data_IF_296001694534
#
_entry.id   IF_296001694534
#
_cell.length_a   1.000
_cell.length_b   1.000
_cell.length_c   1.000
_cell.angle_alpha   90.00
_cell.angle_beta   90.00
_cell.angle_gamma   90.00
#
_symmetry.space_group_name_H-M   'P 1'
#
loop_
_entity.id
_entity.type
_entity.pdbx_description
1 polymer ?
#
# COMPACT_ATOMS: atom_id res chain seq x y z
N UNK A 1 -25.59 -27.19 -14.63
CA UNK A 1 -25.04 -28.06 -13.62
C UNK A 1 -23.81 -26.85 -13.97
N UNK A 2 -23.41 -26.15 -13.43
CA UNK A 2 -22.07 -25.36 -13.24
C UNK A 2 -21.67 -26.05 -12.43
N UNK A 3 -20.44 -26.52 -12.50
CA UNK A 3 -19.40 -26.68 -11.27
C UNK A 3 -19.20 -25.77 -10.44
N UNK A 4 -19.32 -25.31 -9.31
CA UNK A 4 -18.48 -24.28 -8.46
C UNK A 4 -17.26 -24.42 -7.91
N UNK A 5 -16.12 -24.56 -8.82
CA UNK A 5 -15.07 -24.65 -8.19
C UNK A 5 -14.54 -24.50 -7.41
N UNK A 6 -15.09 -25.30 -5.75
CA UNK A 6 -14.62 -24.91 -4.98
C UNK A 6 -13.09 -24.68 -4.57
N UNK A 7 -12.05 -23.91 -5.09
CA UNK A 7 -11.22 -23.45 -4.65
C UNK A 7 -11.14 -23.07 -3.43
N UNK A 8 -10.21 -23.43 -2.11
CA UNK A 8 -10.32 -23.66 -0.91
C UNK A 8 -9.67 -22.06 -1.03
N UNK A 9 -10.73 -21.20 -0.30
CA UNK A 9 -9.87 -19.90 0.27
C UNK A 9 -8.39 -19.87 0.88
N UNK A 10 -7.64 -19.17 -0.09
CA UNK A 10 -5.88 -19.24 0.53
C UNK A 10 -5.72 -17.44 0.69
N UNK A 11 -6.23 -17.47 2.01
CA UNK A 11 -5.13 -16.72 2.37
C UNK A 11 -3.86 -17.21 2.48
N UNK A 12 -3.04 -15.76 1.72
CA UNK A 12 -1.48 -16.15 1.76
C UNK A 12 -1.22 -16.79 3.04
N UNK A 13 -0.60 -18.55 2.36
CA UNK A 13 -0.01 -19.04 3.58
C UNK A 13 0.87 -18.70 4.44
N UNK A 14 0.72 -17.72 5.56
CA UNK A 14 1.58 -17.47 6.88
C UNK A 14 2.05 -18.53 7.03
N UNK A 15 3.56 -18.46 6.83
CA UNK A 15 4.45 -19.38 7.62
C UNK A 15 4.18 -19.16 9.27
N UNK A 16 4.21 -19.90 9.72
CA UNK A 16 4.47 -20.02 11.37
C UNK A 16 5.45 -18.57 11.57
N UNK A 17 5.43 -17.49 12.09
CA UNK A 17 6.76 -16.66 11.73
C UNK A 17 6.67 -16.31 13.74
N UNK A 18 7.97 -16.19 13.96
CA UNK A 18 8.38 -16.09 14.93
C UNK A 18 8.05 -14.65 15.39
N UNK A 19 7.41 -13.96 15.94
CA UNK A 19 6.50 -12.53 15.93
C UNK A 19 7.63 -12.10 16.95
N UNK A 20 7.98 -10.71 16.65
CA UNK A 20 8.65 -9.84 17.75
C UNK A 20 7.48 -9.93 18.73
N UNK A 21 8.39 -9.48 19.61
CA UNK A 21 7.65 -9.57 21.63
C UNK A 21 7.71 -8.13 21.37
N UNK A 22 6.29 -7.20 21.50
CA UNK A 22 6.04 -5.79 22.34
C UNK A 22 6.76 -5.50 23.04
N UNK A 23 7.07 -5.77 24.01
CA UNK A 23 7.63 -5.24 25.39
C UNK A 23 9.46 -4.97 24.53
N UNK A 24 9.94 -5.85 24.44
CA UNK A 24 11.34 -6.11 23.36
C UNK A 24 11.17 -5.62 22.02
N UNK A 25 10.70 -5.05 21.38
CA UNK A 25 10.55 -4.57 19.74
C UNK A 25 11.45 -3.66 19.71
N UNK A 26 11.67 -2.69 20.62
CA UNK A 26 12.56 -1.62 20.69
C UNK A 26 14.06 -2.02 20.62
N UNK A 27 14.66 -2.86 21.54
CA UNK A 27 15.59 -3.79 21.44
C UNK A 27 15.67 -4.00 20.19
N UNK A 28 15.44 -4.75 19.75
CA UNK A 28 15.33 -5.58 18.16
C UNK A 28 15.91 -4.35 17.51
N UNK A 29 15.72 -3.31 17.38
CA UNK A 29 15.44 -2.54 16.23
C UNK A 29 17.13 -1.55 17.01
N UNK A 30 17.87 -1.29 17.94
CA UNK A 30 17.93 -0.22 18.09
C UNK A 30 19.52 -0.44 17.74
N UNK A 31 19.90 -1.88 17.56
CA UNK A 31 21.34 -2.42 16.84
C UNK A 31 21.63 -2.04 15.68
N UNK A 32 20.35 -1.91 14.78
CA UNK A 32 20.78 -1.76 13.59
C UNK A 32 20.68 -0.35 12.90
N UNK A 33 21.00 0.38 11.66
CA UNK A 33 21.16 1.36 11.27
C UNK A 33 20.50 1.64 9.92
N UNK A 34 19.86 2.26 9.45
CA UNK A 34 19.11 2.36 8.48
C UNK A 34 20.00 2.15 7.36
N UNK A 35 19.92 1.60 6.27
CA UNK A 35 20.89 1.53 4.99
C UNK A 35 20.01 2.02 4.04
N UNK A 36 21.03 3.25 3.25
CA UNK A 36 20.87 4.40 2.39
C UNK A 36 21.00 3.47 0.90
N UNK A 37 20.14 3.49 -0.05
CA UNK A 37 19.89 3.14 -1.39
C UNK A 37 20.06 4.37 -2.32
N UNK A 38 21.12 4.79 -2.79
CA UNK A 38 21.43 5.78 -3.24
C UNK A 38 21.17 5.78 -5.26
N UNK A 39 20.44 6.47 -5.56
CA UNK A 39 20.42 6.71 -6.86
C UNK A 39 21.67 7.64 -7.42
N UNK A 40 21.73 7.29 -8.84
CA UNK A 40 23.03 7.70 -9.47
C UNK A 40 22.91 9.02 -10.01
N UNK A 41 20.98 8.97 -10.22
CA UNK A 41 20.74 10.48 -10.68
C UNK A 41 20.68 11.62 -9.69
N UNK A 42 20.67 11.31 -8.76
CA UNK A 42 20.57 12.17 -7.43
C UNK A 42 21.82 13.20 -7.49
N UNK A 43 23.19 12.67 -7.65
CA UNK A 43 24.21 13.52 -7.61
C UNK A 43 24.44 14.34 -8.50
N UNK A 44 24.05 14.33 -9.20
CA UNK A 44 23.89 16.04 -10.21
C UNK A 44 23.13 16.99 -10.39
N UNK A 45 22.88 17.66 -9.05
CA UNK A 45 22.36 18.79 -8.74
C UNK A 45 20.81 19.56 -9.78
N UNK A 46 21.13 18.38 -10.22
CA UNK A 46 18.81 18.28 -11.20
C UNK A 46 17.88 17.63 -11.32
N UNK A 47 17.21 17.24 -10.09
CA UNK A 47 15.63 17.11 -10.23
C UNK A 47 15.47 17.03 -8.79
N UNK A 48 14.11 16.76 -8.90
CA UNK A 48 13.19 16.31 -7.74
C UNK A 48 12.97 15.07 -7.29
N UNK A 49 14.10 14.28 -7.23
CA UNK A 49 13.66 12.44 -7.17
C UNK A 49 12.92 12.52 -6.17
N UNK A 50 11.89 12.24 -6.24
CA UNK A 50 10.76 11.99 -4.76
C UNK A 50 10.14 10.19 -5.19
N UNK A 51 10.63 9.40 -4.30
CA UNK A 51 9.93 8.40 -4.40
C UNK A 51 8.12 7.99 -4.01
N UNK A 52 7.48 7.74 -4.56
CA UNK A 52 5.60 7.73 -4.40
C UNK A 52 5.41 6.28 -4.37
N UNK A 53 6.22 5.30 -4.14
CA UNK A 53 6.12 3.96 -4.39
C UNK A 53 7.23 3.16 -3.91
N UNK A 54 6.78 2.40 -3.02
CA UNK A 54 7.68 0.95 -2.73
C UNK A 54 6.91 0.01 -2.62
N UNK A 55 7.51 -1.08 -3.44
CA UNK A 55 6.89 -2.64 -3.24
C UNK A 55 7.67 -3.85 -3.09
N UNK A 56 7.45 -4.50 -2.48
CA UNK A 56 8.12 -5.37 -2.12
C UNK A 56 8.21 -7.05 -3.08
N UNK A 57 8.81 -7.80 -3.64
CA UNK A 57 8.44 -8.95 -4.32
C UNK A 57 7.96 -10.16 -3.33
N UNK A 58 6.84 -11.19 -3.52
CA UNK A 58 6.19 -11.66 -2.57
C UNK A 58 7.52 -12.35 -1.41
N UNK A 59 8.86 -12.74 -1.98
CA UNK A 59 9.66 -13.31 -1.33
C UNK A 59 9.83 -12.50 -0.66
N UNK A 60 10.41 -11.22 -0.68
CA UNK A 60 11.12 -9.91 -0.03
C UNK A 60 13.00 -9.89 -0.17
N UNK A 61 13.21 -10.50 -1.55
CA UNK A 61 14.69 -10.32 -1.84
C UNK A 61 14.77 -9.24 -3.47
N UNK A 62 13.49 -8.85 -3.52
CA UNK A 62 13.71 -7.61 -3.86
C UNK A 62 12.83 -6.48 -3.86
N UNK A 63 13.24 -5.00 -4.02
CA UNK A 63 11.88 -4.27 -3.62
C UNK A 63 12.11 -3.28 -4.76
N UNK A 64 11.00 -2.56 -5.49
CA UNK A 64 10.90 -1.72 -6.33
C UNK A 64 10.61 -0.31 -5.99
N UNK A 65 10.89 0.63 -6.69
CA UNK A 65 10.78 2.44 -6.11
C UNK A 65 10.68 2.97 -7.81
N UNK A 66 8.95 3.60 -7.61
CA UNK A 66 8.62 4.55 -8.32
C UNK A 66 8.43 5.57 -8.13
N UNK A 67 8.98 6.41 -8.97
CA UNK A 67 9.69 7.80 -8.42
C UNK A 67 9.29 9.05 -9.44
N UNK A 68 8.94 10.10 -8.97
CA UNK A 68 8.16 11.40 -9.83
C UNK A 68 9.38 11.52 -10.75
N UNK A 69 9.98 11.71 -11.22
CA UNK A 69 11.60 11.78 -12.40
C UNK A 69 11.54 10.91 -13.29
N UNK A 70 10.12 9.70 -12.82
CA UNK A 70 10.46 8.64 -13.91
C UNK A 70 11.03 7.67 -13.54
N UNK A 71 11.68 7.60 -12.85
CA UNK A 71 12.77 6.27 -12.71
C UNK A 71 12.03 5.25 -11.71
N UNK A 72 12.23 4.29 -12.41
CA UNK A 72 11.62 2.75 -11.99
C UNK A 72 12.64 1.86 -11.49
N UNK A 73 12.97 1.58 -10.38
CA UNK A 73 14.14 0.91 -10.51
C UNK A 73 13.77 -0.72 -9.16
N UNK A 74 14.36 -1.64 -9.49
CA UNK A 74 14.07 -2.50 -8.59
C UNK A 74 15.78 -2.81 -8.07
N UNK A 75 15.87 -2.82 -6.62
CA UNK A 75 17.00 -2.98 -5.67
C UNK A 75 17.09 -4.19 -5.35
N UNK A 76 18.34 -4.94 -5.01
CA UNK A 76 18.40 -5.59 -4.07
C UNK A 76 18.65 -5.53 -2.53
N UNK A 77 17.99 -5.77 -1.53
CA UNK A 77 17.76 -5.20 -0.08
C UNK A 77 18.76 -5.96 0.85
N UNK A 78 19.64 -6.79 -0.05
CA UNK A 78 20.76 -7.22 0.73
C UNK A 78 22.22 -6.56 0.56
N UNK A 79 22.11 -5.71 -0.57
CA UNK A 79 23.00 -4.87 -1.56
C UNK A 79 22.57 -3.45 -1.75
N UNK A 80 22.92 -2.78 -0.91
CA UNK A 80 23.05 -1.46 -1.31
C UNK A 80 23.45 -0.46 -2.48
N UNK A 81 24.69 -1.35 -2.84
CA UNK A 81 25.46 -0.87 -3.84
C UNK A 81 24.66 -0.88 -5.22
N UNK A 82 24.30 0.58 -5.76
CA UNK A 82 22.97 0.73 -7.03
C UNK A 82 23.99 -0.33 -8.26
N UNK A 83 24.97 -0.84 -8.30
CA UNK A 83 25.48 -1.42 -9.18
C UNK A 83 24.82 -2.72 -9.43
N UNK A 84 23.80 -3.38 -7.95
CA UNK A 84 23.31 -4.54 -8.09
C UNK A 84 21.67 -4.32 -8.13
N UNK A 85 21.38 -2.91 -8.19
CA UNK A 85 19.57 -2.47 -9.02
C UNK A 85 19.55 -2.72 -10.52
N UNK A 86 18.60 -2.84 -11.42
CA UNK A 86 18.09 -3.03 -11.85
C UNK A 86 16.93 -1.32 -12.24
N UNK A 87 17.11 -0.28 -13.60
CA UNK A 87 16.35 0.10 -14.01
C UNK A 87 15.46 -0.06 -14.76
N UNK A 88 14.13 0.03 -15.03
CA UNK A 88 13.09 -0.37 -15.73
C UNK A 88 12.81 0.81 -16.33
N UNK A 89 13.11 1.07 -17.82
CA UNK A 89 12.72 2.46 -18.81
C UNK A 89 11.49 2.14 -19.72
N UNK A 90 10.22 3.29 -19.86
CA UNK A 90 9.77 3.33 -20.74
C UNK A 90 8.73 3.94 -20.72
N UNK A 91 8.44 4.64 -19.06
CA UNK A 91 7.90 6.06 -18.56
C UNK A 91 7.84 7.27 -19.10
N UNK A 92 6.74 7.58 -19.57
CA UNK A 92 6.68 9.12 -19.88
C UNK A 92 6.80 10.38 -19.08
N UNK A 93 6.05 9.93 -18.09
CA UNK A 93 5.82 10.63 -16.74
C UNK A 93 5.60 10.06 -15.19
N UNK A 94 5.90 11.22 -14.39
CA UNK A 94 5.62 10.70 -13.06
C UNK A 94 5.33 9.25 -12.86
N UNK A 95 6.00 8.35 -12.46
CA UNK A 95 6.02 7.18 -11.69
C UNK A 95 4.41 7.09 -10.28
N UNK A 96 3.45 6.90 -10.45
CA UNK A 96 2.28 6.81 -9.32
C UNK A 96 2.59 5.49 -8.15
N UNK A 97 3.01 4.60 -8.64
CA UNK A 97 2.40 3.34 -7.71
C UNK A 97 3.40 2.01 -8.71
N UNK A 98 4.13 1.55 -7.68
CA UNK A 98 4.78 0.30 -8.17
C UNK A 98 4.19 -0.78 -7.56
N UNK A 99 3.70 -1.77 -7.98
CA UNK A 99 3.62 -3.75 -7.17
C UNK A 99 4.61 -4.31 -7.55
N UNK A 100 4.74 -5.26 -7.02
CA UNK A 100 4.96 -6.65 -7.42
C UNK A 100 3.65 -7.61 -7.60
N UNK A 101 3.79 -8.47 -8.43
CA UNK A 101 2.68 -9.85 -8.37
C UNK A 101 3.05 -10.77 -7.12
N UNK A 102 1.79 -10.86 -6.33
CA UNK A 102 1.92 -11.72 -5.08
C UNK A 102 1.79 -12.79 -5.38
N UNK A 103 2.20 -13.61 -6.04
CA UNK A 103 2.35 -15.01 -6.63
C UNK A 103 3.55 -14.99 -7.42
N UNK A 104 4.00 -14.41 -8.47
CA UNK A 104 4.96 -14.57 -9.43
C UNK A 104 6.14 -13.43 -8.97
N UNK A 105 7.46 -14.15 -8.80
CA UNK A 105 8.28 -13.34 -8.27
C UNK A 105 9.11 -12.15 -8.66
N UNK A 106 9.21 -12.50 -10.31
CA UNK A 106 9.44 -11.33 -11.35
C UNK A 106 9.03 -10.27 -11.81
N UNK A 107 7.63 -10.28 -11.75
CA UNK A 107 6.45 -9.65 -12.34
C UNK A 107 5.79 -9.06 -11.59
N UNK A 108 6.37 -7.58 -12.37
CA UNK A 108 5.87 -6.01 -11.92
C UNK A 108 5.12 -5.25 -12.31
N UNK A 109 4.30 -4.44 -11.73
CA UNK A 109 3.74 -3.35 -12.70
C UNK A 109 3.75 -1.95 -11.88
N UNK A 110 3.77 -1.09 -13.26
CA UNK A 110 3.91 0.53 -12.57
C UNK A 110 2.55 1.26 -13.41
N UNK A 111 2.35 2.21 -12.41
CA UNK A 111 1.66 3.10 -12.62
C UNK A 111 1.97 4.46 -12.89
N UNK A 112 1.26 5.08 -14.63
CA UNK A 112 2.35 6.36 -13.77
C UNK A 112 1.12 7.33 -14.61
N UNK A 113 1.30 9.16 -14.46
CA UNK A 113 0.88 9.67 -15.02
C UNK A 113 0.93 10.29 -16.56
N UNK A 114 1.56 9.33 -17.34
CA UNK A 114 1.46 9.42 -18.83
C UNK A 114 0.14 8.45 -19.55
N UNK A 115 -0.76 8.23 -18.15
CA UNK A 115 -1.67 6.94 -18.52
C UNK A 115 -1.93 5.68 -19.06
N UNK A 116 -1.16 5.25 -18.48
CA UNK A 116 -0.35 4.09 -18.90
C UNK A 116 -0.23 3.29 -17.80
N UNK A 117 -0.53 2.00 -17.50
CA UNK A 117 -0.20 0.61 -16.76
C UNK A 117 0.91 -0.18 -17.72
N UNK A 118 2.30 -0.09 -17.09
CA UNK A 118 3.08 -1.50 -17.77
C UNK A 118 2.91 -2.36 -16.76
N UNK A 119 3.61 -3.09 -17.82
CA UNK A 119 3.78 -4.64 -16.59
C UNK A 119 5.30 -5.20 -17.32
N UNK A 120 5.71 -6.02 -16.28
CA UNK A 120 7.68 -5.98 -16.49
C UNK A 120 7.77 -7.11 -16.16
N UNK A 121 8.97 -7.65 -16.69
CA UNK A 121 9.87 -9.13 -16.29
C UNK A 121 10.79 -8.57 -15.90
N UNK A 122 10.93 -8.43 -14.32
CA UNK A 122 12.29 -8.03 -13.77
C UNK A 122 13.54 -8.75 -14.32
N UNK A 123 13.18 -9.68 -14.52
CA UNK A 123 14.97 -10.69 -14.98
C UNK A 123 14.99 -10.50 -16.33
N UNK A 124 14.37 -10.26 -17.08
CA UNK A 124 14.79 -9.96 -18.73
C UNK A 124 14.92 -8.19 -18.88
N UNK A 125 14.16 -7.90 -18.41
CA UNK A 125 13.99 -6.37 -17.89
C UNK A 125 12.79 -5.72 -19.23
N UNK A 126 12.58 -6.30 -19.80
CA UNK A 126 11.26 -6.35 -20.52
C UNK A 126 10.10 -5.86 -20.32
N UNK A 127 9.51 -4.78 -20.65
CA UNK A 127 7.63 -4.34 -20.84
C UNK A 127 7.12 -5.43 -21.35
N UNK A 128 6.33 -6.24 -20.65
CA UNK A 128 6.11 -8.01 -21.47
C UNK A 128 4.39 -6.82 -22.03
N UNK A 129 3.74 -6.20 -21.25
CA UNK A 129 2.72 -5.71 -21.45
C UNK A 129 2.31 -4.41 -21.36
N UNK A 130 1.56 -3.75 -21.83
CA UNK A 130 1.01 -1.97 -21.58
C UNK A 130 -0.34 -2.04 -21.93
N UNK A 131 -1.06 -1.48 -20.71
CA UNK A 131 -2.18 -1.17 -21.07
C UNK A 131 -2.16 1.12 -20.91
N UNK A 132 -3.22 1.29 -22.32
CA UNK A 132 -3.30 2.91 -21.99
C UNK A 132 -4.44 3.47 -21.99
N UNK A 133 -4.57 5.09 -22.41
CA UNK A 133 -6.03 5.52 -22.28
C UNK A 133 -6.59 5.64 -20.86
N UNK A 134 -5.89 5.36 -19.72
CA UNK A 134 -6.43 4.97 -18.42
C UNK A 134 -6.72 6.85 -17.64
N UNK A 135 -6.25 7.80 -18.54
CA UNK A 135 -6.17 8.68 -17.89
C UNK A 135 -5.12 9.00 -17.27
N UNK A 136 -5.33 9.98 -15.94
CA UNK A 136 -4.59 10.53 -14.78
C UNK A 136 -4.47 9.35 -13.56
N UNK A 137 -4.48 8.01 -13.76
CA UNK A 137 -4.17 6.80 -13.14
C UNK A 137 -3.02 6.85 -12.36
N UNK A 138 -3.33 6.88 -10.88
CA UNK A 138 -2.80 7.00 -9.64
C UNK A 138 -2.67 5.90 -8.64
N UNK A 139 -3.73 5.21 -8.20
CA UNK A 139 -3.45 3.96 -7.65
C UNK A 139 -3.55 2.50 -8.41
N UNK A 140 -3.09 1.58 -8.01
CA UNK A 140 -3.02 0.36 -7.75
C UNK A 140 -2.86 -0.73 -7.32
N UNK A 141 -3.00 -2.02 -7.24
CA UNK A 141 -3.18 -2.90 -6.55
C UNK A 141 -3.71 -4.27 -7.29
N UNK A 142 -3.01 -5.40 -6.68
CA UNK A 142 -3.10 -6.91 -7.35
C UNK A 142 -4.07 -7.42 -6.65
N UNK A 143 -5.03 -8.21 -7.56
CA UNK A 143 -5.76 -9.22 -6.33
C UNK A 143 -4.82 -10.37 -5.95
N UNK A 144 -5.13 -10.48 -4.72
CA UNK A 144 -4.39 -11.57 -4.43
C UNK A 144 -3.71 -13.06 -4.77
N UNK A 145 -4.46 -13.70 -5.74
CA UNK A 145 -4.44 -14.47 -6.78
C UNK A 145 -3.09 -13.81 -8.13
N UNK A 146 -3.14 -12.47 -7.86
CA UNK A 146 -2.30 -12.39 -9.03
C UNK A 146 -2.64 -12.24 -10.60
N UNK A 147 -3.68 -12.25 -10.93
CA UNK A 147 -4.66 -12.65 -12.41
C UNK A 147 -4.99 -11.48 -12.65
N UNK A 148 -4.97 -10.34 -11.95
CA UNK A 148 -5.84 -9.22 -12.42
C UNK A 148 -5.42 -8.17 -11.17
N UNK A 149 -5.51 -6.91 -11.80
CA UNK A 149 -5.00 -6.11 -10.85
C UNK A 149 -6.36 -4.61 -11.01
N UNK A 150 -6.82 -3.92 -9.77
CA UNK A 150 -7.20 -2.64 -10.11
C UNK A 150 -6.11 -1.63 -10.60
N UNK A 151 -6.89 -0.79 -11.22
CA UNK A 151 -6.62 0.85 -11.47
C UNK A 151 -7.36 1.82 -11.56
N UNK A 152 -7.02 2.98 -10.44
CA UNK A 152 -8.02 3.82 -10.44
C UNK A 152 -7.52 5.35 -11.10
N UNK A 153 -8.12 6.24 -11.56
CA UNK A 153 -7.66 7.69 -11.94
C UNK A 153 -8.36 8.91 -11.37
N UNK A 154 -8.03 9.72 -11.28
CA UNK A 154 -8.34 11.01 -10.98
C UNK A 154 -9.82 11.75 -11.16
N UNK A 155 -10.15 10.96 -12.46
CA UNK A 155 -11.54 10.94 -12.85
C UNK A 155 -12.47 9.54 -12.29
N UNK A 156 -12.37 9.27 -11.01
CA UNK A 156 -12.86 8.27 -10.81
C UNK A 156 -13.53 7.31 -11.47
N UNK A 157 -12.86 6.59 -12.55
CA UNK A 157 -12.72 5.25 -13.06
C UNK A 157 -11.98 4.76 -12.14
N UNK A 158 -12.36 3.28 -12.06
CA UNK A 158 -11.46 2.12 -11.75
C UNK A 158 -11.20 0.84 -12.45
N UNK A 159 -10.30 1.01 -13.01
CA UNK A 159 -10.25 0.02 -14.41
C UNK A 159 -9.43 -1.76 -13.58
N UNK A 160 -10.38 -2.64 -14.27
CA UNK A 160 -9.84 -3.90 -14.23
C UNK A 160 -8.89 -4.76 -15.22
N UNK A 161 -7.60 -5.03 -14.60
CA UNK A 161 -6.82 -5.02 -15.50
C UNK A 161 -5.99 -6.49 -15.86
N UNK A 162 -5.86 -7.25 -16.56
CA UNK A 162 -5.37 -8.16 -16.68
C UNK A 162 -3.58 -8.41 -17.14
N UNK A 163 -2.33 -8.85 -16.96
CA UNK A 163 -1.28 -8.62 -17.45
C UNK A 163 -1.21 -9.14 -18.91
N UNK A 164 -1.98 -10.07 -19.05
CA UNK A 164 -1.95 -10.58 -20.50
C UNK A 164 -2.98 -9.68 -21.91
N UNK A 165 -3.61 -8.93 -21.26
CA UNK A 165 -4.96 -8.06 -22.27
C UNK A 165 -4.01 -6.66 -22.14
N UNK A 166 -4.12 -6.26 -23.45
CA UNK A 166 -3.66 -4.52 -23.62
C UNK A 166 -4.92 -3.88 -23.60
N UNK A 167 -5.84 -4.14 -23.14
CA UNK A 167 -6.89 -3.49 -23.10
C UNK A 167 -7.67 -3.58 -21.33
N UNK A 168 -8.48 -2.71 -20.72
CA UNK A 168 -9.05 -2.96 -18.97
C UNK A 168 -10.37 -4.19 -19.96
N UNK A 169 -10.43 -4.94 -18.75
CA UNK A 169 -11.08 -5.36 -18.52
C UNK A 169 -13.06 -5.44 -18.64
N UNK A 170 -12.85 -4.72 -17.50
CA UNK A 170 -14.05 -3.31 -17.01
C UNK A 170 -13.19 -2.39 -16.73
N UNK A 171 -14.54 -1.23 -16.62
CA UNK A 171 -14.07 -0.13 -16.56
C UNK A 171 -15.47 0.49 -15.64
N UNK A 172 -15.90 1.06 -14.25
CA UNK A 172 -16.69 1.46 -13.60
C UNK A 172 -16.61 2.59 -12.85
N UNK A 173 -17.11 3.61 -13.00
CA UNK A 173 -17.27 5.21 -12.71
C UNK A 173 -17.95 5.18 -10.97
N UNK A 174 -17.06 5.60 -10.11
CA UNK A 174 -17.24 5.88 -8.91
C UNK A 174 -17.94 7.05 -8.58
N UNK A 175 -19.20 7.46 -7.76
CA UNK A 175 -19.73 8.32 -7.68
C UNK A 175 -18.88 9.34 -6.66
N UNK A 176 -17.95 9.32 -6.28
CA UNK A 176 -16.91 9.90 -5.02
C UNK A 176 -15.64 9.87 -5.43
N UNK A 177 -15.10 10.45 -5.25
CA UNK A 177 -13.16 10.41 -5.32
C UNK A 177 -12.67 9.04 -4.93
N UNK A 178 -12.32 8.42 -5.72
CA UNK A 178 -11.19 6.87 -4.87
C UNK A 178 -9.43 7.25 -4.70
N UNK A 179 -9.36 6.96 -3.74
CA UNK A 179 -8.13 6.90 -3.70
C UNK A 179 -7.30 6.27 -3.23
N UNK A 180 -7.76 5.26 -2.74
CA UNK A 180 -6.66 3.78 -2.72
C UNK A 180 -7.58 3.12 -2.29
N UNK A 181 -7.52 2.08 -2.67
CA UNK A 181 -8.28 0.32 -3.22
C UNK A 181 -6.90 -0.65 -1.96
N UNK A 182 -7.47 -1.48 -1.34
CA UNK A 182 -7.25 -2.93 -0.80
C UNK A 182 -8.25 -3.87 -1.44
N UNK A 183 -7.71 -4.87 -1.57
CA UNK A 183 -8.44 -6.53 -1.56
C UNK A 183 -8.80 -6.97 -0.72
N UNK A 184 -9.96 -7.91 -0.29
CA UNK A 184 -10.10 -8.74 0.58
C UNK A 184 -9.37 -10.08 -0.23
N UNK A 185 -8.78 -10.95 1.10
CA UNK A 185 -7.63 -11.97 0.66
C UNK A 185 -8.98 -12.69 -0.19
N UNK A 186 -10.16 -12.88 0.08
CA UNK A 186 -10.91 -13.80 -0.36
C UNK A 186 -11.43 -13.55 -2.13
N UNK A 187 -10.63 -12.00 -2.45
CA UNK A 187 -10.91 -11.45 -3.57
C UNK A 187 -12.55 -11.43 -3.96
N UNK A 188 -13.28 -11.50 -3.26
CA UNK A 188 -15.33 -11.17 -3.03
C UNK A 188 -15.46 -9.32 -3.13
N UNK A 189 -14.53 -9.08 -2.36
CA UNK A 189 -14.61 -7.62 -2.29
C UNK A 189 -13.05 -6.89 -2.39
N UNK A 190 -13.67 -5.45 -2.24
CA UNK A 190 -12.78 -4.59 -2.17
C UNK A 190 -13.13 -3.35 -0.77
N UNK A 191 -12.05 -2.48 -0.63
CA UNK A 191 -12.46 -1.82 0.41
C UNK A 191 -11.60 -0.41 -0.16
N UNK A 192 -12.63 0.75 -0.41
CA UNK A 192 -12.44 2.16 -1.12
C UNK A 192 -12.20 3.00 -0.13
N UNK A 193 -11.07 3.70 0.12
CA UNK A 193 -10.78 4.53 0.61
C UNK A 193 -11.61 5.98 -0.46
N UNK A 194 -12.48 7.17 -0.02
CA UNK A 194 -12.78 7.67 -0.83
C UNK A 194 -12.60 9.31 -0.07
N UNK A 195 -12.80 10.41 -0.91
CA UNK A 195 -12.67 11.88 -0.54
C UNK A 195 -13.35 12.47 0.36
N UNK A 196 -14.37 11.38 0.49
CA UNK A 196 -15.23 11.81 1.64
C UNK A 196 -15.16 11.16 3.34
N UNK A 197 -13.68 10.68 3.36
CA UNK A 197 -12.85 10.23 4.67
C UNK A 197 -13.98 8.99 5.38
N UNK A 198 -14.47 8.54 4.21
CA UNK A 198 -14.86 7.28 4.61
C UNK A 198 -14.56 5.89 3.87
N UNK A 199 -14.56 4.55 4.36
CA UNK A 199 -13.69 3.48 3.40
C UNK A 199 -15.29 2.59 2.77
N UNK A 200 -15.66 2.49 1.86
CA UNK A 200 -16.49 1.30 1.33
C UNK A 200 -16.16 0.20 1.11
N UNK A 201 -16.92 -0.75 1.55
CA UNK A 201 -17.05 -2.20 1.13
C UNK A 201 -17.59 -2.25 -0.08
N UNK A 202 -16.82 -2.88 -1.54
CA UNK A 202 -17.52 -3.07 -2.14
C UNK A 202 -17.18 -4.47 -2.97
N UNK A 203 -17.78 -4.93 -3.57
CA UNK A 203 -17.67 -6.39 -3.94
C UNK A 203 -17.20 -6.63 -5.20
N UNK A 204 -16.06 -7.49 -5.65
CA UNK A 204 -15.92 -7.45 -6.86
C UNK A 204 -16.42 -9.28 -7.39
N UNK A 205 -16.03 -8.77 -8.94
CA UNK A 205 -15.62 -7.67 -9.60
C UNK A 205 -16.86 -6.64 -10.31
N UNK A 206 -17.83 -6.46 -9.48
CA UNK A 206 -19.10 -5.76 -9.60
C UNK A 206 -18.63 -4.20 -9.33
N UNK A 207 -18.54 -4.36 -7.87
CA UNK A 207 -17.85 -2.82 -7.39
C UNK A 207 -19.49 -2.32 -7.00
N UNK A 208 -20.17 -3.04 -6.50
CA UNK A 208 -21.54 -2.67 -5.47
C UNK A 208 -21.39 -2.79 -4.12
N UNK A 209 -22.39 -2.26 -3.37
CA UNK A 209 -21.87 -1.43 -1.60
C UNK A 209 -22.47 -3.59 -1.08
N UNK A 210 -21.67 -4.22 -0.23
CA UNK A 210 -21.65 -4.95 0.32
C UNK A 210 -22.58 -5.08 1.22
N UNK A 211 -22.28 -4.37 2.28
CA UNK A 211 -22.73 -3.85 3.53
C UNK A 211 -23.65 -2.29 3.37
N UNK A 212 -24.71 -2.77 4.53
CA UNK A 212 -26.49 -1.72 4.05
C UNK A 212 -26.68 -2.14 5.51
N UNK A 213 -26.94 -0.92 5.99
CA UNK A 213 -27.92 -0.81 6.99
C UNK A 213 -29.18 -1.43 6.95
N UNK A 214 -29.89 -2.19 7.72
CA UNK A 214 -31.01 -2.94 7.94
C UNK A 214 -32.62 -2.04 8.02
N UNK A 215 -32.26 -0.43 8.03
CA UNK A 215 -33.42 0.67 8.00
C UNK A 215 -32.69 1.78 7.00
N UNK A 216 -33.85 2.32 6.66
CA UNK A 216 -33.91 3.78 6.35
C UNK A 216 -33.89 4.79 6.36
N UNK A 217 -32.04 4.72 6.25
CA UNK A 217 -30.90 5.75 6.45
C UNK A 217 -31.74 7.60 6.03
N UNK A 218 -32.75 7.53 5.23
CA UNK A 218 -33.54 8.87 4.82
C UNK A 218 -34.17 9.83 5.70
N UNK A 219 -34.02 9.17 6.72
CA UNK A 219 -34.91 9.61 8.60
C UNK A 219 -33.80 10.55 9.31
N UNK A 220 -32.33 10.16 8.81
CA UNK A 220 -31.26 10.57 9.93
C UNK A 220 -30.69 11.11 8.99
N UNK A 221 -30.11 10.75 8.15
CA UNK A 221 -29.11 10.97 6.84
C UNK A 221 -29.84 12.66 5.94
N UNK A 222 -30.74 12.21 5.82
CA UNK A 222 -32.09 13.20 5.20
C UNK A 222 -32.31 12.09 3.60
N UNK A 223 -33.08 13.36 2.73
CA UNK A 223 -33.87 12.78 1.59
C UNK A 223 -32.64 12.27 0.70
N UNK A 224 -32.78 11.16 0.57
CA UNK A 224 -32.06 10.55 -1.07
C UNK A 224 -30.65 9.81 -0.14
N UNK A 225 -30.34 9.65 1.10
CA UNK A 225 -29.58 8.99 1.43
C UNK A 225 -29.56 7.82 0.78
N UNK A 226 -28.57 6.95 0.86
CA UNK A 226 -28.40 5.47 0.41
C UNK A 226 -28.35 4.97 2.24
N UNK A 227 -29.02 3.71 1.82
CA UNK A 227 -28.32 2.72 2.75
C UNK A 227 -26.97 2.19 2.84
N UNK A 228 -26.35 2.38 2.20
CA UNK A 228 -24.90 1.51 1.99
C UNK A 228 -24.18 1.78 3.14
N UNK A 229 -23.59 1.18 3.81
CA UNK A 229 -22.56 1.21 4.92
C UNK A 229 -21.54 1.54 4.73
N UNK A 230 -20.79 2.51 5.75
CA UNK A 230 -19.27 2.86 5.08
C UNK A 230 -18.65 2.97 6.31
N UNK A 231 -17.04 3.22 6.21
CA UNK A 231 -16.43 2.35 7.47
C UNK A 231 -15.80 4.35 7.73
N UNK A 232 -16.79 5.00 9.14
CA UNK A 232 -16.60 6.75 8.97
C UNK A 232 -15.26 6.75 9.59
N UNK A 233 -14.50 6.88 9.58
CA UNK A 233 -13.30 7.37 10.46
C UNK A 233 -12.50 8.58 10.60
N UNK A 234 -12.62 9.10 9.10
CA UNK A 234 -12.21 10.38 8.94
C UNK A 234 -13.09 11.76 8.71
N UNK A 235 -12.42 12.88 9.20
CA UNK A 235 -12.96 13.93 8.99
C UNK A 235 -12.45 14.62 7.95
N UNK A 236 -11.83 14.44 7.37
CA UNK A 236 -11.05 14.73 5.80
C UNK A 236 -10.88 13.08 5.17
N UNK A 237 -10.27 13.72 3.83
CA UNK A 237 -10.51 12.57 2.74
C UNK A 237 -9.04 11.49 3.14
N UNK A 238 -9.67 10.24 2.94
CA UNK A 238 -9.23 8.72 3.49
C UNK A 238 -8.12 8.54 2.27
N UNK A 239 -6.90 8.50 2.56
CA UNK A 239 -5.91 8.68 1.71
C UNK A 239 -5.22 6.99 1.53
N UNK A 240 -5.29 6.27 2.32
CA UNK A 240 -4.71 4.93 2.44
C UNK A 240 -5.42 4.27 3.25
N UNK A 241 -5.53 2.70 2.95
CA UNK A 241 -6.59 1.83 2.70
C UNK A 241 -5.71 0.47 2.86
N UNK A 242 -5.46 -0.57 3.95
CA UNK A 242 -4.80 -1.30 3.82
C UNK A 242 -5.30 -2.68 4.63
N UNK A 243 -5.69 -4.02 4.27
CA UNK A 243 -5.93 -5.11 5.28
C UNK A 243 -4.64 -5.76 5.51
N UNK A 244 -5.07 -6.14 6.85
CA UNK A 244 -3.55 -6.67 7.45
C UNK A 244 -3.46 -8.03 6.94
N UNK A 245 -2.13 -8.65 6.76
CA UNK A 245 -2.19 -9.84 6.61
C UNK A 245 -3.14 -10.93 6.93
N UNK A 246 -3.29 -10.96 8.31
CA UNK A 246 -4.04 -12.31 8.88
C UNK A 246 -5.45 -11.73 8.16
N UNK A 247 -6.03 -11.00 7.94
CA UNK A 247 -7.43 -10.46 7.71
C UNK A 247 -8.14 -9.86 8.30
N UNK A 248 -7.60 -10.01 10.10
CA UNK A 248 -8.23 -9.44 11.41
C UNK A 248 -8.77 -8.33 10.70
N UNK A 249 -7.96 -7.44 10.81
CA UNK A 249 -7.86 -5.58 10.92
C UNK A 249 -7.68 -5.11 9.42
N UNK A 250 -8.52 -4.11 9.06
CA UNK A 250 -8.43 -3.22 7.97
C UNK A 250 -8.32 -1.89 8.51
N UNK A 251 -6.94 -1.18 8.09
CA UNK A 251 -6.61 0.52 8.25
C UNK A 251 -6.68 1.38 7.61
N UNK A 252 -7.38 2.19 7.75
CA UNK A 252 -7.22 3.74 7.32
C UNK A 252 -6.58 4.68 7.88
N UNK A 253 -6.41 5.75 6.64
CA UNK A 253 -5.22 6.97 6.85
C UNK A 253 -5.99 7.92 6.51
N UNK A 254 -5.78 9.08 6.74
CA UNK A 254 -6.98 10.26 6.62
C UNK A 254 -5.77 11.74 6.43
N UNK A 255 -6.18 12.59 5.77
CA UNK A 255 -6.03 13.74 5.96
C UNK A 255 -5.80 14.98 7.66
N UNK A 256 -6.58 14.37 7.81
CA UNK A 256 -6.65 14.42 9.12
C UNK A 256 -6.09 14.13 10.52
N UNK A 257 -4.61 13.54 9.82
CA UNK A 257 -3.54 12.96 10.62
C UNK A 257 -3.89 11.48 11.19
N UNK A 258 -5.25 11.19 11.52
CA UNK A 258 -5.48 10.01 11.87
C UNK A 258 -5.23 8.91 11.02
N UNK A 259 -4.98 7.33 11.96
CA UNK A 259 -5.11 6.27 11.63
C UNK A 259 -6.44 5.23 12.45
N UNK A 260 -7.36 5.14 11.29
CA UNK A 260 -8.29 4.51 12.26
C UNK A 260 -8.33 2.59 11.82
N UNK A 261 -8.06 1.91 12.95
CA UNK A 261 -7.84 0.24 12.67
C UNK A 261 -9.43 -0.37 12.78
N UNK A 262 -9.94 -1.01 12.24
CA UNK A 262 -11.34 -1.71 12.30
C UNK A 262 -10.95 -3.03 12.46
N UNK A 263 -11.79 -3.88 13.51
CA UNK A 263 -11.57 -5.62 13.08
C UNK A 263 -12.74 -5.54 11.99
N UNK A 264 -12.47 -6.70 11.22
CA UNK A 264 -13.35 -7.14 9.93
C UNK A 264 -14.28 -8.17 10.21
N UNK A 265 -14.55 -8.24 11.44
CA UNK A 265 -15.66 -9.57 11.81
C UNK A 265 -17.00 -8.49 12.19
N UNK A 266 -16.65 -7.06 12.79
CA UNK A 266 -18.04 -6.68 13.10
C UNK A 266 -17.74 -4.97 12.67
N UNK A 267 -17.00 -4.98 11.64
CA UNK A 267 -16.84 -3.20 11.08
C UNK A 267 -16.63 -2.05 11.94
N UNK A 268 -16.65 -2.63 13.44
CA UNK A 268 -16.38 -1.51 14.53
C UNK A 268 -14.84 -1.23 14.54
N UNK A 269 -14.56 0.61 15.00
CA UNK A 269 -13.82 0.73 14.61
C UNK A 269 -12.76 0.21 16.17
N UNK A 270 -12.25 -0.77 16.30
CA UNK A 270 -11.27 -0.86 17.44
C UNK A 270 -10.29 0.07 17.97
N UNK A 271 -9.60 0.95 16.84
CA UNK A 271 -8.45 1.85 17.20
C UNK A 271 -8.69 3.37 16.43
N UNK A 272 -8.17 4.17 17.48
CA UNK A 272 -7.91 5.81 16.48
C UNK A 272 -6.11 5.95 17.00
N UNK A 273 -5.33 5.68 15.95
CA UNK A 273 -4.06 6.13 16.52
C UNK A 273 -4.37 7.96 15.73
N UNK A 274 -3.39 8.54 17.08
CA UNK A 274 -3.65 10.03 16.92
C UNK A 274 -2.54 11.16 16.86
N UNK A 275 -1.05 10.02 17.21
CA UNK A 275 0.31 10.68 17.38
C UNK A 275 0.77 11.21 16.19
N UNK A 276 0.12 10.77 14.99
CA UNK A 276 0.43 11.52 13.63
C UNK A 276 0.44 12.96 13.44
N UNK A 277 1.37 13.72 12.82
CA UNK A 277 1.32 15.05 12.57
C UNK A 277 0.82 15.59 11.42
N UNK A 278 0.77 14.67 10.21
CA UNK A 278 0.52 15.40 8.79
C UNK A 278 -0.25 14.11 8.30
N UNK A 279 -0.73 14.23 7.10
CA UNK A 279 -1.39 13.28 6.05
C UNK A 279 -1.27 12.10 6.59
N UNK A 280 -1.48 11.26 6.06
CA UNK A 280 -1.31 9.84 6.16
C UNK A 280 -1.29 9.50 4.71
N UNK A 281 0.04 9.56 4.22
CA UNK A 281 -0.06 8.79 2.72
C UNK A 281 0.50 7.07 2.52
N UNK A 282 0.65 6.52 3.01
CA UNK A 282 0.50 5.01 3.14
C UNK A 282 0.61 4.33 4.64
N UNK A 283 0.14 3.05 4.87
CA UNK A 283 0.22 2.08 5.75
C UNK A 283 0.91 1.27 5.09
N UNK A 284 1.44 0.81 6.09
CA UNK A 284 2.19 -0.76 6.25
C UNK A 284 1.99 -1.84 7.41
N UNK A 285 1.44 -3.13 7.13
CA UNK A 285 1.39 -4.23 8.45
C UNK A 285 2.57 -4.60 7.89
N UNK A 286 3.15 -5.22 9.69
CA UNK A 286 4.04 -6.81 9.59
C UNK A 286 3.32 -7.64 8.64
N UNK A 287 3.68 -8.37 8.52
CA UNK A 287 2.98 -10.06 7.95
C UNK A 287 2.79 -10.95 8.88
N UNK A 288 2.81 -10.73 9.98
CA UNK A 288 2.37 -11.25 11.32
C UNK A 288 1.22 -10.76 11.50
N UNK A 289 0.98 -9.50 11.09
CA UNK A 289 -0.47 -8.57 11.99
C UNK A 289 -0.24 -8.46 12.31
N UNK A 290 0.33 -8.07 13.85
CA UNK A 290 0.88 -7.41 15.01
C UNK A 290 1.17 -5.73 15.10
N UNK A 291 2.35 -5.42 13.90
CA UNK A 291 2.44 -4.43 14.18
C UNK A 291 2.07 -3.42 12.74
N UNK A 292 1.93 -2.27 12.88
CA UNK A 292 1.13 -1.42 11.83
C UNK A 292 2.22 -0.42 11.88
N UNK A 293 2.82 0.71 10.57
CA UNK A 293 3.48 1.76 10.55
C UNK A 293 2.60 2.58 9.44
N UNK A 294 3.02 4.00 9.65
CA UNK A 294 1.89 5.09 8.72
C UNK A 294 3.16 5.85 8.46
N UNK A 295 3.33 6.33 6.86
CA UNK A 295 3.94 6.92 6.60
C UNK A 295 2.85 8.35 6.39
N UNK A 296 3.41 9.41 6.46
CA UNK A 296 2.86 10.77 6.94
C UNK A 296 3.65 11.82 6.28
N UNK A 297 2.99 12.76 5.23
CA UNK A 297 3.89 13.99 5.06
C UNK A 297 4.34 14.94 6.08
N UNK A 298 4.80 16.07 5.95
CA UNK A 298 4.78 16.71 7.30
C UNK A 298 3.56 17.49 7.55
N UNK A 299 3.54 17.96 9.12
CA UNK A 299 2.51 19.19 9.28
C UNK A 299 2.61 20.25 8.69
N UNK A 300 0.98 20.20 8.30
CA UNK A 300 0.70 21.29 7.59
C UNK A 300 1.01 22.97 7.83
N UNK A 301 0.83 23.02 9.41
CA UNK A 301 1.02 24.43 9.78
C UNK A 301 2.65 24.84 10.09
N UNK A 302 3.10 23.77 10.90
CA UNK A 302 4.50 23.72 11.23
C UNK A 302 5.37 23.36 10.27
N UNK A 303 5.44 22.60 9.33
CA UNK A 303 6.10 22.21 8.52
C UNK A 303 7.14 20.59 9.54
N UNK A 304 6.80 20.61 10.08
CA UNK A 304 7.56 19.50 11.09
C UNK A 304 7.02 17.97 10.51
N UNK A 305 8.21 16.73 11.06
CA UNK A 305 7.82 15.61 11.06
C UNK A 305 8.31 14.62 12.06
N UNK A 306 7.50 13.88 12.86
CA UNK A 306 8.04 13.10 13.65
C UNK A 306 8.86 11.54 13.57
N UNK A 307 9.07 11.31 12.26
CA UNK A 307 10.14 9.99 12.13
C UNK A 307 8.45 9.09 11.92
N UNK A 308 9.08 7.88 11.79
CA UNK A 308 7.77 6.73 11.55
C UNK A 308 7.70 6.22 12.73
N UNK A 309 6.22 6.39 13.39
CA UNK A 309 5.39 5.33 14.90
C UNK A 309 5.43 3.81 14.02
N UNK A 310 5.62 2.57 14.86
CA UNK A 310 5.62 1.66 14.82
C UNK A 310 4.41 1.10 16.11
N UNK A 311 3.10 1.04 15.97
CA UNK A 311 2.08 0.74 16.80
C UNK A 311 1.88 -0.84 16.98
N UNK A 312 1.59 -1.37 17.77
CA UNK A 312 1.04 -2.87 18.28
C UNK A 312 -0.51 -2.67 17.97
N UNK A 313 -1.13 -3.28 17.10
CA UNK A 313 -2.32 -3.51 16.71
C UNK A 313 -3.52 -3.87 17.71
N UNK A 314 -3.03 -4.60 18.46
CA UNK A 314 -4.02 -4.94 19.43
C UNK A 314 -3.68 -4.33 21.04
N UNK A 315 -3.34 -3.77 21.34
CA UNK A 315 -2.70 -3.07 22.16
C UNK A 315 -3.01 -1.23 22.20
N UNK A 316 -2.48 -0.87 20.92
CA UNK A 316 -2.65 0.69 20.43
C UNK A 316 -1.41 1.10 20.88
N UNK A 317 -0.30 0.82 21.60
CA UNK A 317 0.54 0.89 22.10
C UNK A 317 1.95 1.16 20.95
N UNK A 318 2.33 2.54 21.01
CA UNK A 318 3.46 2.87 20.08
C UNK A 318 5.00 1.91 20.54
N UNK A 319 5.41 1.42 19.89
CA UNK A 319 6.64 0.19 20.46
C UNK A 319 7.94 0.85 19.57
N UNK A 320 7.81 1.57 19.03
CA UNK A 320 9.14 2.05 18.29
C UNK A 320 9.03 3.55 17.65
N UNK A 321 9.86 4.42 17.25
CA UNK A 321 9.68 5.37 16.65
C UNK A 321 11.24 5.39 15.45
N UNK A 322 11.05 5.34 14.67
CA UNK A 322 12.02 5.33 13.47
C UNK A 322 12.07 6.58 12.82
N UNK A 323 13.36 6.87 13.42
CA UNK A 323 14.15 8.31 13.13
C UNK A 323 14.39 8.62 11.48
N UNK A 324 13.55 9.65 11.12
CA UNK A 324 13.76 9.82 9.49
C UNK A 324 14.55 11.42 10.06
N UNK A 325 14.78 11.79 8.58
CA UNK A 325 15.68 13.34 8.03
C UNK A 325 14.65 14.04 8.31
N UNK A 326 13.56 13.99 7.41
CA UNK A 326 12.62 14.78 6.94
C UNK A 326 10.83 13.43 7.26
N UNK A 327 10.13 14.36 6.49
CA UNK A 327 9.05 13.83 6.23
C UNK A 327 8.70 12.25 5.30
N UNK A 328 8.05 11.00 5.54
CA UNK A 328 8.53 9.92 5.23
C UNK A 328 6.96 9.18 4.71
N UNK A 329 6.66 9.98 3.63
CA UNK A 329 4.75 9.56 3.27
C UNK A 329 5.13 8.06 2.25
N UNK A 330 6.18 7.45 2.46
CA UNK A 330 6.15 6.11 1.76
C UNK A 330 6.81 5.33 2.67
N UNK A 331 6.09 3.66 3.29
CA UNK A 331 6.31 2.81 3.76
C UNK A 331 6.24 1.49 3.27
N UNK A 332 6.78 0.76 3.70
CA UNK A 332 6.37 -0.61 3.25
C UNK A 332 7.56 -2.03 4.40
N UNK A 333 6.54 -2.54 5.01
CA UNK A 333 7.41 -3.76 5.75
C UNK A 333 7.81 -4.94 4.26
N UNK A 334 8.74 -5.52 4.55
CA UNK A 334 8.78 -6.47 4.16
C UNK A 334 8.11 -7.83 4.58
N UNK A 335 7.58 -8.76 3.02
CA UNK A 335 6.56 -10.12 3.77
C UNK A 335 7.31 -11.05 4.23
N UNK A 336 8.97 -11.05 4.26
CA UNK A 336 9.60 -11.99 4.91
C UNK A 336 10.35 -11.92 6.11
N UNK A 337 10.79 -10.69 6.45
CA UNK A 337 11.10 -9.97 7.54
C UNK A 337 10.58 -9.23 8.64
N UNK A 338 11.17 -9.36 9.68
CA UNK A 338 11.04 -7.39 10.28
C UNK A 338 12.11 -6.49 9.42
N UNK A 339 11.65 -6.27 8.60
CA UNK A 339 12.62 -5.23 7.59
C UNK A 339 11.55 -4.20 7.04
N UNK A 340 11.62 -2.37 7.65
CA UNK A 340 10.61 -1.53 6.65
C UNK A 340 11.60 -1.07 5.96
N UNK A 341 11.16 -0.71 4.95
CA UNK A 341 11.65 0.03 4.00
C UNK A 341 10.79 1.31 3.38
N UNK A 342 11.25 2.32 3.63
CA UNK A 342 10.82 3.66 3.05
C UNK A 342 11.75 5.00 2.98
N UNK A 343 10.93 6.16 2.64
CA UNK A 343 11.35 7.17 1.84
C UNK A 343 12.27 8.21 3.08
N UNK A 344 13.28 8.31 2.78
CA UNK A 344 13.42 9.50 3.52
C UNK A 344 14.09 10.55 2.44
N UNK A 345 14.35 11.68 2.26
CA UNK A 345 14.72 12.98 1.50
C UNK A 345 15.10 12.18 0.30
N UNK A 346 14.10 11.90 -0.31
CA UNK A 346 14.01 10.89 -1.91
C UNK A 346 14.75 9.71 -1.74
N UNK A 347 15.44 9.58 -0.67
CA UNK A 347 16.29 8.21 -1.14
C UNK A 347 15.26 7.12 -0.39
N UNK A 348 15.35 5.71 -1.09
CA UNK A 348 15.25 4.52 -0.54
C UNK A 348 15.97 3.88 1.08
N UNK A 349 15.42 3.80 2.20
CA UNK A 349 15.95 3.40 2.92
C UNK A 349 15.79 1.85 3.64
N UNK A 350 16.50 1.09 4.38
CA UNK A 350 15.84 -0.11 5.11
C UNK A 350 16.64 -0.15 5.94
N UNK A 351 15.49 -0.79 6.65
CA UNK A 351 16.16 -1.36 8.15
C UNK A 351 15.88 -1.78 8.71
N UNK A 352 16.50 -3.34 9.28
CA UNK A 352 15.21 -4.37 10.04
C UNK A 352 16.22 -5.54 10.26
N UNK A 353 15.79 -6.59 10.69
CA UNK A 353 16.65 -6.96 12.35
C UNK A 353 16.23 -8.61 11.17
N UNK A 354 17.33 -9.47 11.28
CA UNK A 354 18.00 -10.73 11.04
C UNK A 354 17.25 -12.26 11.68
N UNK A 355 16.48 -12.20 12.35
CA UNK A 355 15.97 -13.71 13.44
C UNK A 355 16.39 -14.42 12.92
N UNK A 356 17.18 -15.10 11.50
CA UNK A 356 17.46 -16.44 11.50
C UNK A 356 19.58 -16.01 11.45
N UNK A 357 19.85 -15.26 11.30
CA UNK A 357 21.54 -14.31 11.45
C UNK A 357 21.63 -14.30 12.73
N UNK A 358 20.72 -13.36 13.58
CA UNK A 358 21.01 -13.61 14.75
C UNK A 358 20.85 -14.36 15.95
N UNK A 359 20.94 -15.61 15.27
CA UNK A 359 21.03 -17.19 16.31
C UNK A 359 22.69 -17.38 16.59
N UNK A 360 23.58 -16.84 15.63
CA UNK A 360 24.81 -17.05 15.80
C UNK A 360 25.47 -16.47 17.03
#
# INVERSE_FOLDING_TARGET
MASSSNKPLRAPLLRPRQSLNKDRFQVYFNAFRPQAYTEPTATRGASNHNIRSIGWNPFGNLIATGAADKTLRVWNPERANVRFSTELKGHAAPIEKVAFNPVKDAELCSVSNDGTVKFWDVRTKNCVNEVKGLGEAFTLVWDPEGESLIVGNKADNVFVLSPTQSTPIANHQQAVQTNQIAFCWSRERVYVGTGKGEVRVLSFPDFEPVIHYSYDRSMIDGPGATNEYALKGHTGSCLSVELSPSGKYLASGGTDSLVSLYDTRDWMCHRTLTDLIGPVKTLSFTWDGFYLVAGSDVDVQTGQSTGIDCYHCESGERVHTFKTASSTPVVSWAPTRYQLAYSDVGQLRIVGVDLEKDKK
#
